data_IF_997025863163
#
_entry.id   IF_997025863163
#
_cell.length_a   1.000
_cell.length_b   1.000
_cell.length_c   1.000
_cell.angle_alpha   90.00
_cell.angle_beta   90.00
_cell.angle_gamma   90.00
#
_symmetry.space_group_name_H-M   'P 1'
#
loop_
_entity.id
_entity.type
_entity.pdbx_description
1 polymer ?
#
# COMPACT_ATOMS: atom_id res chain seq x y z
N UNK A 1 40.67 -4.51 48.04
CA UNK A 1 40.48 -5.13 49.41
C UNK A 1 39.68 -6.52 48.52
N UNK A 2 39.55 -7.58 48.10
CA UNK A 2 38.73 -8.44 47.12
C UNK A 2 38.04 -9.03 47.92
N UNK A 3 37.03 -9.23 47.73
CA UNK A 3 35.46 -9.99 48.15
C UNK A 3 35.11 -10.56 46.93
N UNK A 4 35.67 -12.23 46.61
CA UNK A 4 35.16 -12.83 45.95
C UNK A 4 33.70 -13.44 46.88
N UNK A 5 32.54 -13.37 45.96
CA UNK A 5 31.50 -14.18 46.78
C UNK A 5 31.43 -15.41 45.14
N UNK A 6 31.87 -16.65 45.38
CA UNK A 6 31.23 -17.44 44.61
C UNK A 6 30.38 -18.52 46.06
N UNK A 7 29.18 -18.65 45.75
CA UNK A 7 28.12 -19.96 46.15
C UNK A 7 27.66 -20.56 44.99
N UNK A 8 28.20 -21.29 45.06
CA UNK A 8 27.51 -22.42 44.18
C UNK A 8 25.84 -23.10 44.58
N UNK A 9 25.00 -23.05 44.14
CA UNK A 9 23.90 -23.56 44.56
C UNK A 9 22.36 -24.06 43.55
N UNK A 10 22.25 -25.21 43.08
CA UNK A 10 21.55 -25.66 42.23
C UNK A 10 20.13 -24.87 41.92
N UNK A 11 19.68 -24.90 40.83
CA UNK A 11 18.50 -24.51 40.57
C UNK A 11 18.17 -23.24 39.79
N UNK A 12 18.01 -23.04 38.46
CA UNK A 12 17.64 -21.78 37.92
C UNK A 12 18.64 -21.72 36.62
N UNK A 13 18.70 -22.16 35.17
CA UNK A 13 19.78 -21.75 33.90
C UNK A 13 18.70 -20.42 33.76
N UNK A 14 18.89 -19.16 33.99
CA UNK A 14 18.00 -17.86 33.29
C UNK A 14 18.82 -18.06 32.16
N UNK A 15 17.62 -18.60 30.85
CA UNK A 15 17.72 -19.18 29.60
C UNK A 15 17.63 -17.05 28.96
N UNK A 16 18.42 -16.61 29.01
CA UNK A 16 17.97 -15.35 28.43
C UNK A 16 17.91 -15.56 27.01
N UNK A 17 16.17 -15.83 26.80
CA UNK A 17 16.08 -15.81 24.98
C UNK A 17 15.94 -14.72 24.23
N UNK A 18 17.08 -14.03 23.64
CA UNK A 18 17.29 -12.87 23.08
C UNK A 18 16.46 -12.76 21.79
N UNK A 19 14.70 -12.59 21.72
CA UNK A 19 13.66 -12.52 20.94
C UNK A 19 14.51 -11.22 19.56
N UNK A 20 14.86 -11.67 18.86
CA UNK A 20 15.68 -11.10 17.83
C UNK A 20 14.33 -10.68 16.53
N UNK A 21 13.07 -10.04 17.56
CA UNK A 21 12.08 -9.10 16.69
C UNK A 21 12.66 -8.49 15.21
N UNK A 22 13.24 -9.59 14.43
CA UNK A 22 12.96 -9.27 13.23
C UNK A 22 11.63 -8.49 12.32
N UNK A 23 11.52 -7.07 11.61
CA UNK A 23 10.08 -6.57 11.37
C UNK A 23 9.79 -7.60 9.64
N UNK A 24 8.53 -8.28 9.85
CA UNK A 24 8.19 -8.95 9.00
C UNK A 24 7.61 -7.79 8.51
N UNK A 25 8.66 -7.52 6.73
CA UNK A 25 7.77 -7.01 5.64
C UNK A 25 6.98 -7.47 5.41
N UNK A 26 5.49 -7.35 5.44
CA UNK A 26 4.05 -7.72 4.74
C UNK A 26 4.67 -6.64 3.71
N UNK A 27 5.08 -7.24 2.57
CA UNK A 27 4.73 -6.92 1.21
C UNK A 27 3.71 -6.37 1.10
N UNK A 28 3.10 -5.11 0.43
CA UNK A 28 1.31 -4.97 0.30
C UNK A 28 1.56 -5.99 -1.51
N UNK A 29 0.29 -7.15 -1.09
CA UNK A 29 -0.43 -7.34 -2.39
C UNK A 29 -1.52 -6.64 -3.29
N UNK A 30 -1.50 -6.00 -4.41
CA UNK A 30 -2.70 -5.69 -5.15
C UNK A 30 -3.15 -6.97 -6.21
N UNK A 31 -4.45 -7.04 -5.90
CA UNK A 31 -5.22 -8.03 -6.97
C UNK A 31 -6.49 -6.46 -7.60
N UNK A 32 -5.88 -6.41 -8.79
CA UNK A 32 -6.51 -4.60 -9.69
C UNK A 32 -6.56 -3.65 -7.73
N UNK A 33 -7.70 -3.48 -7.81
CA UNK A 33 -7.82 -2.32 -6.77
C UNK A 33 -7.74 -2.87 -5.07
N UNK A 34 -8.09 -3.90 -4.93
CA UNK A 34 -8.21 -4.24 -4.16
C UNK A 34 -6.61 -4.95 -3.03
N UNK A 35 -6.83 -5.22 -1.90
CA UNK A 35 -6.07 -5.35 -1.06
C UNK A 35 -5.99 -5.97 -0.27
N UNK A 36 -5.32 -7.28 -0.12
CA UNK A 36 -5.63 -8.46 1.20
C UNK A 36 -5.32 -7.62 2.33
N UNK A 37 -6.78 -7.94 3.24
CA UNK A 37 -6.21 -7.37 4.92
C UNK A 37 -6.93 -8.57 5.97
N UNK A 38 -6.37 -9.01 6.37
CA UNK A 38 -5.90 -10.13 7.79
C UNK A 38 -7.04 -9.77 8.39
N UNK A 39 -7.08 -8.60 8.88
CA UNK A 39 -8.21 -7.81 10.24
C UNK A 39 -9.73 -8.45 9.74
N UNK A 40 -9.66 -8.17 8.08
CA UNK A 40 -10.94 -7.90 7.31
C UNK A 40 -11.19 -9.25 7.19
N UNK A 41 -10.52 -10.09 6.97
CA UNK A 41 -10.43 -11.57 6.42
C UNK A 41 -10.62 -11.82 5.11
N UNK A 42 -10.02 -10.82 4.47
CA UNK A 42 -11.11 -10.10 3.00
C UNK A 42 -10.24 -9.68 2.37
N UNK A 43 -10.51 -8.74 1.17
CA UNK A 43 -10.14 -7.66 -0.51
C UNK A 43 -10.82 -6.88 0.12
N UNK A 44 -10.17 -5.70 0.01
CA UNK A 44 -10.66 -4.50 0.36
C UNK A 44 -10.15 -3.54 -0.19
N UNK A 45 -10.94 -2.72 -1.09
CA UNK A 45 -10.55 -1.26 -2.18
C UNK A 45 -9.58 -0.40 -1.30
N UNK A 46 -8.37 -0.09 -1.73
CA UNK A 46 -7.75 0.34 -0.84
C UNK A 46 -6.76 1.84 -2.01
N UNK A 47 -6.96 3.05 -1.77
CA UNK A 47 -6.22 4.15 -2.15
C UNK A 47 -4.54 3.46 -2.80
N UNK A 48 -4.05 2.89 -2.37
CA UNK A 48 -2.67 2.47 -2.83
C UNK A 48 -2.84 1.30 -3.68
N UNK A 49 -3.39 0.33 -3.64
CA UNK A 49 -3.75 -0.48 -5.30
C UNK A 49 -4.79 0.23 -5.95
N UNK A 50 -5.55 1.05 -6.08
CA UNK A 50 -6.62 2.01 -6.67
C UNK A 50 -5.79 2.74 -7.38
N UNK A 51 -4.09 3.85 -6.94
CA UNK A 51 -3.36 4.09 -7.56
C UNK A 51 -2.67 3.63 -8.63
N UNK A 52 -2.24 2.38 -8.12
CA UNK A 52 -1.65 1.03 -8.84
C UNK A 52 -2.17 0.52 -10.11
N UNK A 53 -3.30 0.51 -9.58
CA UNK A 53 -4.42 0.13 -10.98
C UNK A 53 -4.59 1.36 -12.07
N UNK A 54 -4.64 2.77 -11.26
CA UNK A 54 -4.68 3.61 -12.28
C UNK A 54 -3.05 3.84 -13.13
N UNK A 55 -1.85 3.68 -12.92
CA UNK A 55 -0.26 4.17 -13.24
C UNK A 55 -0.90 2.66 -14.51
N UNK A 56 -1.26 1.00 -13.83
CA UNK A 56 -0.73 0.30 -14.62
C UNK A 56 -1.64 0.63 -15.97
N UNK A 57 -3.60 0.81 -16.09
CA UNK A 57 -4.02 1.10 -17.08
C UNK A 57 -3.60 2.64 -17.84
N UNK A 58 -3.00 3.13 -17.44
CA UNK A 58 -2.38 4.60 -18.18
C UNK A 58 -1.02 4.07 -18.96
N UNK A 59 -0.08 3.38 -18.27
CA UNK A 59 0.71 2.64 -18.92
C UNK A 59 0.56 1.53 -20.12
N UNK A 60 -0.57 0.91 -20.30
CA UNK A 60 -1.22 0.04 -20.73
C UNK A 60 -1.93 0.31 -22.19
N UNK A 61 -2.77 2.06 -21.40
CA UNK A 61 -3.21 3.04 -22.76
C UNK A 61 -1.60 4.14 -23.21
N UNK A 62 -0.50 3.93 -23.38
CA UNK A 62 0.81 4.26 -23.60
C UNK A 62 1.24 5.95 -22.72
N UNK A 63 0.35 6.09 -21.39
CA UNK A 63 0.94 7.59 -21.15
C UNK A 63 2.45 6.38 -19.79
N UNK A 64 3.25 7.27 -20.04
CA UNK A 64 4.54 6.63 -19.58
C UNK A 64 4.60 7.20 -17.97
N UNK A 65 4.16 6.19 -17.13
CA UNK A 65 3.97 6.70 -15.43
C UNK A 65 4.19 5.63 -14.56
N UNK A 66 5.11 5.83 -13.58
CA UNK A 66 5.11 4.91 -12.11
C UNK A 66 3.69 4.99 -11.35
N UNK A 67 3.77 3.60 -10.52
CA UNK A 67 3.11 3.90 -9.79
C UNK A 67 3.49 4.76 -8.40
N UNK A 68 4.27 5.26 -8.30
CA UNK A 68 4.90 6.39 -7.08
C UNK A 68 4.52 7.48 -7.59
N UNK A 69 4.68 7.82 -8.66
CA UNK A 69 4.48 9.27 -9.50
C UNK A 69 2.34 9.54 -9.41
N UNK A 70 1.99 8.41 -9.26
CA UNK A 70 0.50 8.45 -9.73
C UNK A 70 0.07 8.88 -8.34
N UNK A 71 0.81 8.09 -7.33
CA UNK A 71 0.26 7.77 -5.77
C UNK A 71 1.03 9.38 -4.94
N UNK A 72 1.85 9.83 -5.54
CA UNK A 72 2.35 10.88 -4.62
C UNK A 72 2.03 12.54 -5.29
N UNK A 73 1.76 12.29 -6.42
CA UNK A 73 1.62 13.20 -6.70
C UNK A 73 -0.23 13.95 -7.36
N UNK A 74 -1.12 14.46 -7.19
CA UNK A 74 -1.95 14.54 -7.45
C UNK A 74 -2.51 14.88 -9.09
N UNK A 75 -1.77 15.66 -9.70
CA UNK A 75 -1.59 16.38 -11.11
C UNK A 75 -1.46 14.91 -11.51
N UNK A 76 -0.62 14.16 -11.19
CA UNK A 76 0.02 13.31 -12.20
C UNK A 76 -1.09 12.01 -12.22
N UNK A 77 -1.60 11.61 -10.86
CA UNK A 77 -3.28 10.83 -11.27
C UNK A 77 -4.59 11.42 -11.67
N UNK A 78 -4.56 13.06 -11.79
CA UNK A 78 -5.26 13.71 -12.70
C UNK A 78 -5.13 13.39 -14.29
N UNK A 79 -3.73 13.78 -14.17
CA UNK A 79 -3.58 14.02 -16.03
C UNK A 79 -3.87 11.67 -16.35
N UNK A 80 -3.01 11.25 -15.98
CA UNK A 80 -3.54 9.86 -15.92
C UNK A 80 -5.42 9.11 -16.30
N UNK A 81 -5.71 9.52 -14.77
CA UNK A 81 -7.75 9.46 -14.85
C UNK A 81 -7.89 10.27 -16.51
N UNK A 82 -7.49 11.86 -16.81
CA UNK A 82 -7.61 12.15 -18.07
C UNK A 82 -7.50 11.37 -19.34
N UNK A 83 -6.69 10.97 -19.37
CA UNK A 83 -6.10 10.31 -20.52
C UNK A 83 -6.49 8.71 -20.26
N UNK A 84 -6.50 8.21 -19.74
CA UNK A 84 -7.21 6.29 -19.31
C UNK A 84 -8.54 6.19 -18.77
N UNK A 85 -9.29 7.23 -18.50
CA UNK A 85 -10.39 7.04 -17.42
C UNK A 85 -11.71 6.86 -18.18
N UNK A 86 -11.66 6.27 -19.58
CA UNK A 86 -12.89 5.77 -20.07
C UNK A 86 -12.95 4.47 -20.12
N UNK A 87 -11.20 3.57 -19.33
CA UNK A 87 -11.37 2.47 -19.43
C UNK A 87 -12.10 1.75 -18.10
N UNK A 88 -13.22 1.29 -18.31
CA UNK A 88 -14.23 0.41 -17.02
C UNK A 88 -13.33 0.27 -15.99
N UNK A 89 -12.38 0.02 -15.80
CA UNK A 89 -11.56 -0.74 -14.58
C UNK A 89 -11.14 0.58 -13.61
N UNK A 90 -11.13 1.46 -14.25
CA UNK A 90 -10.44 2.52 -13.38
C UNK A 90 -11.51 3.66 -13.42
N UNK A 91 -12.54 3.59 -14.16
CA UNK A 91 -13.92 5.01 -14.62
C UNK A 91 -14.05 5.58 -12.75
N UNK A 92 -14.66 4.79 -12.14
CA UNK A 92 -14.92 5.06 -11.08
C UNK A 92 -13.74 5.30 -9.76
N UNK A 93 -12.49 5.01 -9.81
CA UNK A 93 -11.43 6.03 -8.84
C UNK A 93 -11.33 6.80 -9.43
N UNK A 94 -11.40 7.28 -10.98
CA UNK A 94 -11.12 8.49 -11.95
C UNK A 94 -12.56 9.85 -11.74
N UNK A 95 -13.81 9.28 -11.20
CA UNK A 95 -14.28 10.04 -10.92
C UNK A 95 -14.06 11.49 -10.10
N UNK A 96 -14.60 12.44 -11.07
CA UNK A 96 -14.51 13.63 -10.88
C UNK A 96 -12.98 14.38 -11.28
N UNK A 97 -12.28 13.61 -11.88
CA UNK A 97 -11.38 14.06 -13.26
C UNK A 97 -11.92 13.66 -14.84
N UNK A 98 -12.64 13.13 -14.92
CA UNK A 98 -13.44 13.10 -16.07
C UNK A 98 -13.59 14.32 -16.75
N UNK A 99 -13.54 14.43 -18.26
CA UNK A 99 -14.24 15.25 -18.91
C UNK A 99 -15.85 15.14 -19.10
N UNK A 100 -16.36 14.42 -18.54
CA UNK A 100 -17.57 14.65 -18.45
C UNK A 100 -18.09 15.12 -16.93
N UNK A 101 -17.59 14.72 -15.87
CA UNK A 101 -17.42 15.19 -14.39
C UNK A 101 -17.13 16.76 -14.44
N UNK A 102 -16.57 17.41 -15.34
CA UNK A 102 -16.10 18.61 -15.31
C UNK A 102 -17.16 19.99 -15.79
N UNK A 103 -18.48 19.40 -16.42
CA UNK A 103 -19.39 19.88 -16.47
C UNK A 103 -21.32 20.20 -15.61
N UNK A 104 -20.70 19.30 -14.78
CA UNK A 104 -21.61 18.52 -14.04
C UNK A 104 -21.74 19.30 -12.62
N UNK A 105 -21.55 19.83 -11.90
CA UNK A 105 -22.08 20.25 -10.64
C UNK A 105 -23.00 20.86 -10.65
N UNK A 106 -24.19 19.37 -10.58
CA UNK A 106 -25.49 19.61 -9.94
C UNK A 106 -25.52 18.03 -9.80
N UNK A 107 -25.83 17.68 -8.26
CA UNK A 107 -26.11 17.85 -7.15
C UNK A 107 -25.79 17.10 -5.56
#
# INVERSE_FOLDING_TARGET
MKKAVAFTALGGALIYVATTILPASAAIKCQGRNQWNSAANGWISTPYCEDNLVAAVARANGMQVTNREVRTNPSTKARACRFAGSDNRIRDICAGHLPEDSGGRRY
#
